data_IF_285756037921
#
_entry.id   IF_285756037921
#
_cell.length_a   1.000
_cell.length_b   1.000
_cell.length_c   1.000
_cell.angle_alpha   90.00
_cell.angle_beta   90.00
_cell.angle_gamma   90.00
#
_symmetry.space_group_name_H-M   'P 1'
#
loop_
_entity.id
_entity.type
_entity.pdbx_description
1 polymer ?
#
# COMPACT_ATOMS: atom_id res chain seq x y z
N UNK A 1 -9.11 -31.26 1.46
CA UNK A 1 -8.27 -29.67 1.16
C UNK A 1 -6.96 -29.66 2.38
N UNK A 2 -5.48 -30.02 1.85
CA UNK A 2 -4.73 -29.68 3.61
C UNK A 2 -4.79 -27.99 3.86
N UNK A 3 -4.58 -28.11 5.00
CA UNK A 3 -4.62 -26.63 5.51
C UNK A 3 -3.57 -25.59 4.95
N UNK A 4 -2.53 -25.95 4.28
CA UNK A 4 -0.98 -25.69 3.39
C UNK A 4 -1.61 -25.19 2.22
N UNK A 5 -2.79 -26.58 1.47
CA UNK A 5 -3.24 -25.86 -0.21
C UNK A 5 -4.24 -24.03 0.21
N UNK A 6 -4.82 -24.80 1.05
CA UNK A 6 -6.06 -23.35 1.31
C UNK A 6 -4.62 -22.23 1.52
N UNK A 7 -3.77 -22.16 2.30
CA UNK A 7 -2.55 -20.93 2.84
C UNK A 7 -2.02 -20.66 1.48
N UNK A 8 -1.31 -21.55 0.87
CA UNK A 8 -0.89 -21.20 -0.21
C UNK A 8 -1.80 -20.18 -1.57
N UNK A 9 -2.77 -20.72 -1.43
CA UNK A 9 -3.99 -20.55 -2.39
C UNK A 9 -4.11 -18.97 -1.85
N UNK A 10 -4.16 -18.76 -0.56
CA UNK A 10 -4.64 -17.33 0.08
C UNK A 10 -3.40 -16.04 -0.26
N UNK A 11 -2.42 -16.39 0.15
CA UNK A 11 -0.98 -15.93 -0.35
C UNK A 11 -1.05 -15.46 -1.88
N UNK A 12 -1.58 -16.15 -2.65
CA UNK A 12 -1.39 -15.88 -4.29
C UNK A 12 -2.75 -14.96 -4.55
N UNK A 13 -3.60 -15.31 -3.64
CA UNK A 13 -5.06 -14.61 -3.85
C UNK A 13 -5.46 -13.12 -3.26
N UNK A 14 -3.76 -13.13 -2.50
CA UNK A 14 -3.74 -11.56 -1.71
C UNK A 14 -2.89 -10.30 -2.58
N UNK A 15 -1.79 -11.38 -3.14
CA UNK A 15 -0.97 -10.65 -3.93
C UNK A 15 -1.38 -10.44 -5.05
N UNK A 16 -2.14 -11.14 -5.55
CA UNK A 16 -2.78 -10.93 -7.07
C UNK A 16 -3.84 -10.01 -6.82
N UNK A 17 -4.96 -9.88 -6.07
CA UNK A 17 -5.66 -8.80 -5.93
C UNK A 17 -5.20 -7.51 -5.77
N UNK A 18 -4.20 -7.51 -5.05
CA UNK A 18 -3.45 -6.16 -5.19
C UNK A 18 -2.57 -5.69 -6.82
N UNK A 19 -2.11 -6.01 -7.02
CA UNK A 19 -1.27 -5.98 -8.20
C UNK A 19 -2.97 -5.84 -9.34
N UNK A 20 -3.77 -6.94 -9.40
CA UNK A 20 -4.76 -6.50 -10.20
C UNK A 20 -5.14 -5.12 -10.18
N UNK A 21 -5.80 -4.53 -8.59
CA UNK A 21 -6.38 -3.77 -8.68
C UNK A 21 -5.55 -2.55 -8.96
N UNK A 22 -4.13 -2.55 -8.55
CA UNK A 22 -3.17 -1.68 -9.01
C UNK A 22 -3.40 -1.52 -10.19
N UNK A 23 -3.34 -2.46 -11.30
CA UNK A 23 -3.03 -2.25 -12.83
C UNK A 23 -4.52 -1.52 -13.58
N UNK A 24 -5.47 -1.88 -12.63
CA UNK A 24 -6.97 -1.47 -12.70
C UNK A 24 -7.06 0.23 -12.91
N UNK A 25 -6.11 0.62 -11.09
CA UNK A 25 -6.26 1.73 -11.02
C UNK A 25 -4.94 3.04 -12.13
N UNK A 26 -4.24 2.09 -12.38
CA UNK A 26 -3.18 2.83 -13.53
C UNK A 26 -3.88 2.69 -15.16
N UNK A 27 -5.14 2.25 -15.10
CA UNK A 27 -6.33 2.18 -16.25
C UNK A 27 -7.40 2.99 -16.17
N UNK A 28 -7.82 3.46 -15.15
CA UNK A 28 -9.40 3.83 -14.90
C UNK A 28 -9.04 5.06 -15.31
N UNK A 29 -10.05 5.21 -16.14
CA UNK A 29 -10.55 6.61 -16.57
C UNK A 29 -11.48 7.78 -16.19
N UNK A 30 -11.57 6.68 -15.15
CA UNK A 30 -12.85 7.39 -14.71
C UNK A 30 -12.92 8.10 -12.82
N UNK A 31 -13.42 9.16 -12.49
CA UNK A 31 -12.68 9.48 -10.92
C UNK A 31 -13.94 8.53 -9.90
N UNK A 32 -14.94 7.89 -10.70
CA UNK A 32 -15.47 6.90 -9.90
C UNK A 32 -15.14 5.68 -9.20
N UNK A 33 -14.28 4.77 -10.95
CA UNK A 33 -13.70 4.04 -10.73
C UNK A 33 -12.29 3.81 -10.07
N UNK A 34 -11.66 4.87 -10.06
CA UNK A 34 -10.84 5.61 -8.94
C UNK A 34 -10.61 5.34 -7.66
N UNK A 35 -12.16 5.30 -7.25
CA UNK A 35 -12.43 5.61 -6.23
C UNK A 35 -13.04 4.05 -5.22
N UNK A 36 -13.97 3.57 -6.10
CA UNK A 36 -13.83 2.33 -5.98
C UNK A 36 -12.94 1.17 -5.50
N UNK A 37 -11.27 1.61 -6.44
CA UNK A 37 -10.79 0.65 -6.39
C UNK A 37 -9.72 1.42 -5.43
N UNK A 38 -9.58 2.09 -5.01
CA UNK A 38 -9.33 2.77 -3.68
C UNK A 38 -9.79 2.07 -2.44
N UNK A 39 -10.73 2.21 -2.54
CA UNK A 39 -11.74 1.32 -1.41
C UNK A 39 -11.16 -0.28 -1.51
N UNK A 40 -11.13 -0.62 -2.52
CA UNK A 40 -10.64 -2.54 -2.48
C UNK A 40 -9.34 -2.08 -2.23
N UNK A 41 -8.18 -1.70 -2.36
CA UNK A 41 -6.73 -1.68 -2.25
C UNK A 41 -6.66 -1.54 -0.53
N UNK A 42 -7.67 -0.21 -0.06
CA UNK A 42 -7.80 -0.24 1.78
C UNK A 42 -8.16 -1.26 2.41
N UNK A 43 -9.37 -2.34 2.26
CA UNK A 43 -9.92 -3.31 2.39
C UNK A 43 -8.90 -4.47 2.63
N UNK A 44 -7.60 -4.54 1.43
CA UNK A 44 -6.66 -5.41 1.27
C UNK A 44 -5.53 -5.36 2.14
N UNK A 45 -4.98 -3.46 2.57
CA UNK A 45 -4.12 -3.21 3.68
C UNK A 45 -4.06 -4.14 4.62
N UNK A 46 -4.92 -4.53 5.70
CA UNK A 46 -5.13 -5.01 6.79
C UNK A 46 -4.22 -7.07 6.27
N UNK A 47 -4.99 -7.06 5.58
CA UNK A 47 -4.05 -8.60 5.12
C UNK A 47 -2.45 -8.67 4.09
N UNK A 48 -2.56 -7.56 3.89
CA UNK A 48 -0.95 -7.56 3.28
C UNK A 48 -0.21 -7.16 4.59
N UNK A 49 -1.01 -6.48 5.59
CA UNK A 49 0.10 -6.09 6.91
C UNK A 49 0.60 -7.77 7.64
N UNK A 50 -1.02 -8.46 7.74
CA UNK A 50 -0.74 -9.52 8.22
C UNK A 50 0.22 -10.37 7.59
N UNK A 51 0.25 -10.71 5.93
CA UNK A 51 1.00 -11.42 5.18
C UNK A 51 2.61 -10.77 5.68
N UNK A 52 3.07 -9.57 5.28
CA UNK A 52 4.30 -9.00 6.22
C UNK A 52 4.74 -9.49 7.27
N UNK A 53 3.75 -9.45 8.36
CA UNK A 53 3.91 -10.07 10.10
C UNK A 53 4.23 -11.22 9.60
N UNK A 54 3.57 -12.24 9.24
CA UNK A 54 3.89 -13.44 9.14
C UNK A 54 5.24 -13.95 8.47
N UNK A 55 5.68 -13.09 7.75
CA UNK A 55 6.81 -13.24 7.28
C UNK A 55 8.11 -12.49 7.76
N UNK A 56 8.28 -12.13 8.94
CA UNK A 56 9.10 -11.18 9.67
C UNK A 56 10.10 -12.14 9.53
N UNK A 57 11.60 -11.50 9.66
CA UNK A 57 12.97 -12.32 10.41
C UNK A 57 12.39 -13.06 12.12
N UNK A 58 12.82 -13.78 11.95
CA UNK A 58 13.82 -14.37 12.85
C UNK A 58 14.89 -13.63 13.73
N UNK A 59 14.89 -14.29 15.12
CA UNK A 59 16.12 -13.68 15.26
C UNK A 59 17.62 -13.98 14.68
N UNK A 60 17.70 -15.13 14.13
CA UNK A 60 18.28 -15.62 13.14
C UNK A 60 18.60 -15.26 11.74
N UNK A 61 17.72 -14.03 11.38
CA UNK A 61 17.42 -13.29 9.92
C UNK A 61 16.93 -14.58 8.92
N UNK A 62 16.34 -15.14 9.52
CA UNK A 62 15.60 -16.31 8.37
C UNK A 62 13.71 -16.23 8.64
N UNK A 63 13.32 -16.59 7.62
CA UNK A 63 11.57 -16.02 7.71
C UNK A 63 11.30 -17.46 8.47
N UNK A 64 10.72 -17.58 9.68
CA UNK A 64 9.65 -18.49 10.71
C UNK A 64 8.79 -19.29 9.58
N UNK A 65 7.93 -18.83 8.74
CA UNK A 65 6.37 -18.91 8.29
C UNK A 65 6.90 -19.69 7.18
N UNK A 66 8.25 -20.07 6.72
CA UNK A 66 8.68 -20.42 4.92
C UNK A 66 8.60 -22.11 5.17
N UNK A 67 9.26 -22.52 6.43
CA UNK A 67 9.46 -23.69 6.65
C UNK A 67 7.92 -24.41 6.66
N UNK A 68 6.96 -23.59 7.61
CA UNK A 68 5.77 -24.01 7.66
C UNK A 68 5.06 -24.41 5.80
N UNK A 69 4.98 -23.15 5.05
CA UNK A 69 4.82 -23.20 3.58
C UNK A 69 5.40 -23.83 2.69
N UNK A 70 6.68 -23.56 2.63
CA UNK A 70 7.32 -24.03 1.49
C UNK A 70 8.19 -25.54 1.87
N UNK A 71 7.97 -26.02 2.94
CA UNK A 71 8.80 -27.33 3.65
C UNK A 71 10.54 -26.71 4.10
N UNK A 72 10.83 -25.60 3.57
CA UNK A 72 12.22 -25.21 3.89
C UNK A 72 12.28 -23.80 4.31
N UNK A 73 13.50 -23.80 5.46
CA UNK A 73 13.45 -22.36 6.10
C UNK A 73 14.43 -21.53 4.57
N UNK A 74 13.87 -20.36 5.00
CA UNK A 74 14.52 -19.20 3.84
C UNK A 74 15.22 -18.24 4.69
N UNK A 75 16.47 -17.65 4.18
CA UNK A 75 17.30 -16.72 4.68
C UNK A 75 16.10 -15.60 4.35
N UNK A 76 15.89 -14.55 5.60
CA UNK A 76 15.32 -12.88 5.13
C UNK A 76 16.30 -12.23 4.55
N UNK A 77 15.70 -11.25 3.73
CA UNK A 77 14.37 -11.59 2.84
C UNK A 77 13.93 -12.58 2.45
N UNK A 78 12.86 -13.33 2.31
CA UNK A 78 12.69 -14.51 1.81
C UNK A 78 11.71 -13.86 0.30
N UNK A 79 11.21 -14.80 -0.49
CA UNK A 79 10.72 -14.11 -2.19
C UNK A 79 9.33 -13.25 -1.37
N UNK A 80 8.78 -14.15 -0.63
CA UNK A 80 6.96 -13.42 -0.51
C UNK A 80 7.22 -12.31 -0.11
N UNK A 81 8.07 -12.45 1.02
CA UNK A 81 8.24 -10.68 2.12
C UNK A 81 8.74 -9.74 1.04
N UNK A 82 9.79 -10.11 0.23
CA UNK A 82 10.17 -9.27 -0.85
C UNK A 82 8.91 -8.73 -1.91
N UNK A 83 8.35 -9.67 -2.44
CA UNK A 83 7.43 -9.51 -3.00
C UNK A 83 6.49 -8.58 -2.71
N UNK A 84 5.65 -9.04 -1.10
CA UNK A 84 5.09 -8.12 -0.97
C UNK A 84 5.63 -6.50 -0.20
N UNK A 85 6.72 -6.60 0.04
CA UNK A 85 6.79 -5.00 0.31
C UNK A 85 7.57 -4.24 -1.11
N UNK A 86 7.54 -5.41 -2.40
CA UNK A 86 7.76 -4.49 -3.86
C UNK A 86 6.78 -3.74 -3.99
N UNK A 87 5.21 -4.73 -4.11
CA UNK A 87 4.12 -4.27 -4.52
C UNK A 87 3.50 -3.01 -3.04
N UNK A 88 4.09 -3.05 -1.84
CA UNK A 88 3.46 -2.09 -1.09
C UNK A 88 4.18 -0.72 -1.66
N UNK A 89 5.59 -0.51 -1.79
CA UNK A 89 6.17 0.70 -2.28
C UNK A 89 5.61 0.98 -3.65
N UNK A 90 5.35 0.44 -4.29
CA UNK A 90 4.70 0.76 -5.69
C UNK A 90 3.49 1.20 -5.63
N UNK A 91 2.56 0.78 -4.34
CA UNK A 91 1.15 1.25 -4.27
C UNK A 91 1.38 3.03 -3.79
N UNK A 92 2.16 2.90 -3.30
CA UNK A 92 3.00 4.04 -2.32
C UNK A 92 3.61 5.49 -3.42
N UNK A 93 4.06 4.79 -4.37
CA UNK A 93 4.44 5.56 -5.37
C UNK A 93 3.26 6.09 -6.59
N UNK A 94 2.55 5.14 -6.32
CA UNK A 94 1.13 5.34 -7.23
C UNK A 94 0.28 6.47 -6.50
N UNK A 95 0.44 6.53 -5.20
CA UNK A 95 -1.10 7.65 -4.25
C UNK A 95 -0.40 8.66 -4.74
N UNK A 96 0.93 8.81 -4.28
CA UNK A 96 1.80 10.14 -4.03
C UNK A 96 1.70 10.55 -5.85
N UNK A 97 1.88 9.58 -6.69
CA UNK A 97 1.35 10.36 -8.29
C UNK A 97 0.15 10.98 -8.54
N UNK A 98 -0.66 10.28 -7.75
CA UNK A 98 -2.29 10.42 -7.64
C UNK A 98 -2.17 11.60 -7.23
N UNK A 99 -1.85 12.01 -5.80
CA UNK A 99 -2.23 12.94 -5.49
C UNK A 99 -1.53 14.38 -5.76
N UNK A 100 -0.30 13.67 -6.53
CA UNK A 100 0.11 15.14 -7.25
C UNK A 100 -0.57 15.49 -8.53
N UNK A 101 -1.36 13.99 -9.00
CA UNK A 101 -2.19 14.68 -10.38
C UNK A 101 -3.81 14.68 -10.24
N UNK A 102 -3.87 15.44 -9.21
CA UNK A 102 -5.35 15.54 -8.86
C UNK A 102 -5.35 17.22 -8.62
N UNK A 103 -6.31 17.62 -9.93
CA UNK A 103 -6.57 18.64 -9.82
C UNK A 103 -7.37 19.35 -8.74
N UNK A 104 -7.25 19.52 -8.09
CA UNK A 104 -8.64 20.07 -6.92
C UNK A 104 -6.88 20.68 -5.78
N UNK A 105 -6.81 22.35 -6.31
CA UNK A 105 -6.57 22.92 -5.60
C UNK A 105 -5.82 23.83 -6.33
N UNK A 106 -6.36 24.99 -7.57
CA UNK A 106 -6.11 26.45 -7.72
C UNK A 106 -4.60 26.57 -8.52
N UNK A 107 -5.39 27.29 -9.98
CA UNK A 107 -4.37 28.54 -10.35
C UNK A 107 -3.15 28.60 -9.66
N UNK A 108 -2.03 28.14 -8.85
CA UNK A 108 -0.80 28.46 -8.92
C UNK A 108 -0.44 29.37 -10.04
N UNK A 109 -0.37 30.41 -10.33
CA UNK A 109 0.30 31.26 -11.43
C UNK A 109 1.49 31.59 -10.66
N UNK A 110 3.07 30.89 -11.21
CA UNK A 110 4.13 31.63 -10.32
C UNK A 110 3.84 32.64 -10.25
N UNK A 111 4.32 32.79 -8.72
CA UNK A 111 4.70 34.43 -7.93
C UNK A 111 3.96 35.11 -7.08
N UNK A 112 2.60 34.48 -7.17
CA UNK A 112 1.38 34.94 -6.33
C UNK A 112 1.97 34.97 -4.48
N UNK A 113 2.47 35.48 -4.18
CA UNK A 113 2.65 35.87 -2.71
C UNK A 113 1.60 35.68 -2.04
N UNK A 114 1.40 34.96 -0.82
CA UNK A 114 0.15 34.55 -0.30
C UNK A 114 0.43 35.58 1.20
N UNK A 115 -0.06 37.09 1.41
CA UNK A 115 -0.57 37.34 2.47
C UNK A 115 -1.10 36.45 3.51
N UNK A 116 -0.22 36.69 4.82
CA UNK A 116 -0.94 35.33 5.77
C UNK A 116 -1.23 37.00 6.51
N UNK A 117 -2.62 37.12 7.13
CA UNK A 117 -3.44 38.30 7.84
C UNK A 117 -3.31 37.45 9.13
N UNK A 118 -2.31 37.44 9.92
CA UNK A 118 -2.35 36.83 11.62
C UNK A 118 -3.36 38.12 12.06
N UNK A 119 -4.98 37.25 12.33
CA UNK A 119 -5.64 38.28 12.87
C UNK A 119 -4.94 38.23 14.89
N UNK A 120 -4.58 39.04 14.80
CA UNK A 120 -4.35 39.46 16.54
C UNK A 120 -5.36 39.65 16.88
N UNK A 121 -5.40 38.99 18.59
CA UNK A 121 -6.46 38.70 19.58
C UNK A 121 -6.33 40.12 20.25
N UNK A 122 -7.75 40.83 20.60
CA UNK A 122 -7.92 41.86 21.36
C UNK A 122 -7.99 41.57 22.80
N UNK A 123 -6.90 41.96 23.49
CA UNK A 123 -6.68 42.50 24.99
C UNK A 123 -7.71 43.35 25.29
N UNK A 124 -8.73 43.04 25.90
CA UNK A 124 -9.56 43.91 26.73
C UNK A 124 -9.10 44.65 28.04
N UNK A 125 -9.09 45.53 28.39
CA UNK A 125 -8.48 46.15 29.51
C UNK A 125 -9.55 45.50 31.17
#
# INVERSE_FOLDING_TARGET
MALAERQGSFHRSVIDVVYRTMNQLAQAAAPNEVFELRERLRDALPWWRGLLRMHEPSEKHRCKSCRTWYGRHRAWPCPVWRDAVSALHQLNDMYGFLAESSPVAGQRRPGQRVKVTIRQPATTD
#
